data_IF_251718240348
#
_entry.id   IF_251718240348
#
_cell.length_a   1.000
_cell.length_b   1.000
_cell.length_c   1.000
_cell.angle_alpha   90.00
_cell.angle_beta   90.00
_cell.angle_gamma   90.00
#
_symmetry.space_group_name_H-M   'P 1'
#
loop_
_entity.id
_entity.type
_entity.pdbx_description
1 polymer ?
#
# COMPACT_ATOMS: atom_id res chain seq x y z
N UNK A 1 -31.66 25.94 -18.93
CA UNK A 1 -32.73 25.16 -18.46
C UNK A 1 -32.57 23.96 -18.55
N UNK A 2 -31.31 23.71 -17.45
CA UNK A 2 -31.07 22.41 -18.14
C UNK A 2 -31.79 20.91 -17.59
N UNK A 3 -32.31 19.84 -18.45
CA UNK A 3 -32.82 19.27 -18.06
C UNK A 3 -31.90 17.86 -17.14
N UNK A 4 -32.04 17.53 -15.80
CA UNK A 4 -30.89 16.74 -14.88
C UNK A 4 -30.97 15.34 -15.66
N UNK A 5 -30.36 15.19 -16.94
CA UNK A 5 -30.48 13.15 -17.04
C UNK A 5 -30.51 12.78 -16.03
N UNK A 6 -31.57 11.71 -16.05
CA UNK A 6 -32.09 10.81 -15.08
C UNK A 6 -30.55 9.71 -15.07
N UNK A 7 -30.73 9.22 -13.71
CA UNK A 7 -29.62 7.93 -12.95
C UNK A 7 -29.66 6.75 -14.34
N UNK A 8 -28.28 7.44 -14.38
CA UNK A 8 -28.02 5.31 -14.90
C UNK A 8 -28.35 4.50 -13.53
N UNK A 9 -29.18 3.71 -13.72
CA UNK A 9 -29.57 2.68 -13.24
C UNK A 9 -28.65 1.72 -12.94
N UNK A 10 -27.36 1.52 -12.26
CA UNK A 10 -26.38 0.75 -11.99
C UNK A 10 -26.98 -1.00 -12.27
N UNK A 11 -27.06 -1.53 -13.20
CA UNK A 11 -27.10 -2.71 -13.49
C UNK A 11 -25.97 -3.59 -12.82
N UNK A 12 -26.33 -4.51 -11.72
CA UNK A 12 -25.74 -5.46 -11.59
C UNK A 12 -25.14 -6.11 -12.79
N UNK A 13 -23.76 -7.00 -12.82
CA UNK A 13 -23.30 -7.45 -14.04
C UNK A 13 -21.91 -8.83 -13.74
N UNK A 14 -21.54 -8.04 -12.67
CA UNK A 14 -20.44 -9.52 -12.42
C UNK A 14 -20.70 -9.92 -10.97
N UNK A 15 -21.73 -10.66 -10.72
CA UNK A 15 -22.02 -11.63 -9.63
C UNK A 15 -22.06 -12.90 -9.58
N UNK A 16 -20.97 -14.14 -9.75
CA UNK A 16 -20.73 -15.63 -9.64
C UNK A 16 -20.13 -15.85 -9.01
N UNK A 17 -20.44 -16.59 -7.93
CA UNK A 17 -20.21 -17.93 -7.11
C UNK A 17 -19.35 -18.21 -6.91
N UNK A 18 -18.53 -18.50 -5.93
CA UNK A 18 -18.35 -20.05 -4.98
C UNK A 18 -17.74 -21.06 -5.59
N UNK A 19 -16.64 -21.03 -5.19
CA UNK A 19 -16.20 -23.35 -4.48
C UNK A 19 -15.02 -22.31 -4.22
N UNK A 20 -15.43 -22.96 -2.29
CA UNK A 20 -15.13 -24.58 -1.84
C UNK A 20 -14.27 -25.11 -2.04
N UNK A 21 -13.51 -25.64 -1.33
CA UNK A 21 -12.03 -25.70 -0.70
C UNK A 21 -11.44 -26.68 -1.93
N UNK A 22 -10.08 -26.68 -1.68
CA UNK A 22 -9.17 -27.89 -2.60
C UNK A 22 -7.90 -28.21 -1.58
N UNK A 23 -7.84 -29.58 -0.68
CA UNK A 23 -6.66 -29.58 -0.15
C UNK A 23 -5.72 -29.39 -1.34
N UNK A 24 -4.46 -29.49 -0.56
CA UNK A 24 -2.97 -29.43 -1.47
C UNK A 24 -2.70 -30.75 -1.92
N UNK A 25 -2.42 -31.25 -2.79
CA UNK A 25 -2.13 -32.12 -3.65
C UNK A 25 -0.89 -32.60 -3.16
N UNK A 26 -0.81 -34.35 -2.56
CA UNK A 26 0.92 -34.60 -2.08
C UNK A 26 1.50 -33.79 -2.90
N UNK A 27 3.45 -33.56 -2.62
CA UNK A 27 4.09 -33.01 -2.86
C UNK A 27 4.88 -34.12 -4.19
N UNK A 28 4.88 -34.18 -5.09
CA UNK A 28 5.55 -35.30 -6.39
C UNK A 28 6.76 -35.03 -6.00
N UNK A 29 7.58 -35.95 -5.44
CA UNK A 29 9.06 -36.37 -5.13
C UNK A 29 10.22 -36.31 -6.05
N UNK A 30 11.45 -35.26 -5.62
CA UNK A 30 12.71 -35.34 -5.83
C UNK A 30 13.09 -35.62 -7.14
N UNK A 31 13.27 -34.58 -7.69
CA UNK A 31 14.46 -34.94 -8.78
C UNK A 31 16.09 -34.70 -8.05
N UNK A 32 16.73 -35.25 -7.58
CA UNK A 32 18.19 -35.24 -7.34
C UNK A 32 18.75 -33.74 -8.08
N UNK A 33 19.20 -33.21 -6.83
CA UNK A 33 19.77 -31.93 -6.90
C UNK A 33 21.01 -31.81 -7.99
N UNK A 34 21.48 -31.17 -9.06
CA UNK A 34 22.90 -31.44 -10.12
C UNK A 34 23.95 -30.65 -9.24
N UNK A 35 25.07 -31.34 -9.18
CA UNK A 35 26.59 -31.18 -8.76
C UNK A 35 26.74 -30.14 -8.84
N UNK A 36 27.08 -29.25 -7.60
CA UNK A 36 27.39 -27.73 -7.13
C UNK A 36 28.91 -27.68 -7.91
N UNK A 37 29.58 -26.77 -8.87
CA UNK A 37 31.14 -26.80 -9.03
C UNK A 37 31.80 -26.47 -7.69
N UNK A 38 33.33 -26.41 -7.60
CA UNK A 38 33.83 -26.62 -6.64
C UNK A 38 34.34 -24.98 -6.62
N UNK A 39 34.31 -24.46 -5.69
CA UNK A 39 34.98 -22.89 -5.18
C UNK A 39 36.23 -23.31 -5.39
N UNK A 40 36.36 -22.18 -6.42
CA UNK A 40 37.47 -21.58 -6.78
C UNK A 40 38.28 -20.32 -6.03
N UNK A 41 38.87 -20.06 -4.90
CA UNK A 41 39.93 -19.44 -4.46
C UNK A 41 41.01 -19.05 -4.56
N UNK A 42 40.90 -17.56 -4.91
CA UNK A 42 41.96 -17.11 -4.95
C UNK A 42 42.26 -15.89 -4.68
N UNK A 43 42.98 -16.42 -3.41
CA UNK A 43 43.44 -15.50 -2.36
C UNK A 43 44.50 -14.47 -2.94
N UNK A 44 44.19 -13.42 -3.44
CA UNK A 44 45.10 -11.87 -3.91
C UNK A 44 45.19 -11.37 -3.00
N UNK A 45 46.22 -11.31 -2.00
CA UNK A 45 46.69 -10.36 -1.53
C UNK A 45 47.87 -9.27 -1.79
N UNK A 46 47.12 -8.12 -2.07
CA UNK A 46 47.68 -6.66 -2.25
C UNK A 46 48.22 -6.11 -1.44
N UNK A 47 49.43 -6.37 -0.71
CA UNK A 47 50.07 -5.50 0.23
C UNK A 47 50.77 -3.77 -0.75
N UNK A 48 50.04 -3.10 -0.13
CA UNK A 48 50.56 -1.85 -0.44
C UNK A 48 50.04 -0.76 0.44
N UNK A 49 50.82 -0.73 1.60
CA UNK A 49 50.63 0.09 2.40
C UNK A 49 51.26 1.62 2.42
N UNK A 50 50.58 2.19 1.47
CA UNK A 50 51.23 4.12 1.48
C UNK A 50 50.43 4.81 2.45
N UNK A 51 51.15 5.09 3.44
CA UNK A 51 51.27 6.06 5.09
C UNK A 51 50.84 7.23 4.17
N UNK A 52 49.61 7.69 4.07
CA UNK A 52 48.98 8.87 3.95
C UNK A 52 49.00 9.72 5.25
N UNK A 53 50.03 10.89 5.30
CA UNK A 53 49.69 12.02 6.36
C UNK A 53 48.64 12.76 6.70
N UNK A 54 47.90 12.76 7.80
CA UNK A 54 46.97 13.14 8.07
C UNK A 54 46.94 14.59 7.86
N UNK A 55 46.26 15.50 6.99
CA UNK A 55 45.63 16.86 6.77
C UNK A 55 45.87 17.49 7.90
N UNK A 56 46.63 18.55 8.23
CA UNK A 56 46.20 19.64 9.49
C UNK A 56 44.96 20.39 9.50
N UNK A 57 44.24 20.28 10.00
CA UNK A 57 42.82 21.21 10.03
C UNK A 57 41.31 20.43 9.39
N UNK A 58 41.43 19.58 9.99
CA UNK A 58 39.66 18.54 9.90
C UNK A 58 39.24 18.59 11.44
N UNK A 59 38.86 20.23 12.43
CA UNK A 59 38.46 19.77 13.41
C UNK A 59 37.53 18.58 13.35
N UNK A 60 38.01 17.18 14.31
CA UNK A 60 36.82 16.83 14.84
C UNK A 60 35.56 17.25 15.06
N UNK A 61 34.59 17.35 14.62
CA UNK A 61 33.39 17.68 15.08
C UNK A 61 33.39 16.12 15.50
N UNK A 62 32.89 15.89 16.98
CA UNK A 62 32.00 14.72 17.62
C UNK A 62 30.59 14.50 17.52
N UNK A 63 30.64 13.69 16.23
CA UNK A 63 29.80 13.06 16.00
C UNK A 63 28.68 12.08 16.81
N UNK A 64 28.56 12.58 17.98
CA UNK A 64 27.62 12.01 19.45
C UNK A 64 26.66 11.25 18.38
N UNK A 65 26.65 10.00 18.93
CA UNK A 65 26.30 8.65 18.32
C UNK A 65 24.29 9.37 18.32
N UNK A 66 23.78 9.51 17.55
CA UNK A 66 22.08 9.99 17.83
C UNK A 66 21.52 9.12 18.95
N UNK A 67 21.28 9.73 19.83
CA UNK A 67 20.49 8.91 20.96
C UNK A 67 19.53 8.13 20.61
N UNK A 68 19.08 6.93 20.64
CA UNK A 68 18.18 5.91 20.08
C UNK A 68 16.74 6.47 20.55
N UNK A 69 16.08 6.83 19.19
CA UNK A 69 14.98 7.64 19.49
C UNK A 69 13.96 6.72 20.53
N UNK A 70 13.81 7.46 21.01
CA UNK A 70 12.50 7.47 22.61
C UNK A 70 11.34 6.48 21.83
N UNK A 71 10.76 5.35 22.52
CA UNK A 71 9.50 5.24 22.21
C UNK A 71 8.48 6.09 22.16
N UNK A 72 7.63 5.74 21.11
CA UNK A 72 6.25 7.03 20.99
C UNK A 72 5.16 6.57 21.65
N UNK A 73 4.69 7.14 22.95
CA UNK A 73 3.36 6.40 23.75
C UNK A 73 2.80 6.73 22.41
N UNK A 74 2.47 5.67 22.23
CA UNK A 74 1.05 5.37 20.97
C UNK A 74 -0.35 5.27 21.93
N UNK A 75 -1.36 5.97 22.06
CA UNK A 75 -2.95 5.65 22.73
C UNK A 75 -3.30 5.13 21.86
N UNK A 76 -3.89 4.32 22.08
CA UNK A 76 -4.95 3.34 21.19
C UNK A 76 -6.58 3.43 21.92
N UNK A 77 -7.23 4.17 21.20
CA UNK A 77 -8.75 4.28 21.34
C UNK A 77 -9.38 3.11 20.98
N UNK A 78 -9.57 2.39 21.47
CA UNK A 78 -10.22 1.02 20.78
C UNK A 78 -11.73 1.35 20.22
N UNK A 79 -11.74 0.66 19.49
CA UNK A 79 -13.01 0.97 17.74
C UNK A 79 -14.43 -0.49 18.88
N UNK A 80 -15.41 0.20 18.44
CA UNK A 80 -17.01 -0.76 19.10
C UNK A 80 -16.84 -1.83 17.85
N UNK A 81 -17.60 -2.77 18.74
CA UNK A 81 -18.24 -4.56 17.89
C UNK A 81 -18.95 -3.49 16.65
N UNK A 82 -19.96 -2.26 16.51
CA UNK A 82 -20.91 -2.05 15.80
C UNK A 82 -20.08 -1.18 14.59
N UNK A 83 -18.83 -0.63 15.02
CA UNK A 83 -17.96 -0.02 13.65
C UNK A 83 -18.08 -1.51 12.94
N UNK A 84 -17.02 -2.40 13.91
CA UNK A 84 -17.01 -3.98 12.58
C UNK A 84 -18.31 -4.52 11.71
N UNK A 85 -19.23 -4.33 12.46
CA UNK A 85 -20.42 -4.95 12.11
C UNK A 85 -20.28 -4.13 11.21
N UNK A 86 -20.89 -3.18 10.98
CA UNK A 86 -21.09 -1.82 9.61
C UNK A 86 -19.98 -2.30 8.69
N UNK A 87 -18.40 -2.15 8.75
CA UNK A 87 -17.83 -2.66 8.04
C UNK A 87 -17.38 -3.80 7.32
N UNK A 88 -18.10 -4.94 7.91
CA UNK A 88 -17.57 -6.65 7.08
C UNK A 88 -19.13 -6.58 6.67
N UNK A 89 -20.76 -5.66 6.61
CA UNK A 89 -21.13 -5.69 5.51
C UNK A 89 -21.05 -4.80 4.45
N UNK A 90 -20.42 -3.79 4.53
CA UNK A 90 -19.43 -3.04 2.97
C UNK A 90 -18.57 -4.09 2.92
N UNK A 91 -18.09 -5.43 3.25
CA UNK A 91 -17.22 -6.10 2.60
C UNK A 91 -17.18 -7.15 2.46
N UNK A 92 -17.85 -7.64 1.46
CA UNK A 92 -18.50 -8.98 1.21
C UNK A 92 -17.97 -10.32 1.07
N UNK A 93 -16.59 -10.24 1.63
CA UNK A 93 -15.50 -11.11 1.18
C UNK A 93 -14.53 -11.44 2.12
N UNK A 94 -14.66 -11.34 3.36
CA UNK A 94 -14.13 -11.96 4.53
C UNK A 94 -15.00 -13.05 5.36
N UNK A 95 -13.75 -14.03 5.58
CA UNK A 95 -14.13 -15.09 5.82
C UNK A 95 -14.47 -15.29 7.73
N UNK A 96 -13.56 -14.43 8.15
CA UNK A 96 -13.88 -13.59 9.61
C UNK A 96 -14.86 -12.72 9.95
N UNK A 97 -16.16 -13.28 10.94
CA UNK A 97 -17.22 -12.74 11.51
C UNK A 97 -16.71 -11.29 12.28
N UNK A 98 -17.62 -10.64 12.38
CA UNK A 98 -17.41 -9.20 12.70
C UNK A 98 -17.46 -9.43 14.27
N UNK A 99 -17.35 -10.11 15.13
CA UNK A 99 -17.54 -10.54 17.07
C UNK A 99 -16.17 -11.21 16.70
N UNK A 100 -16.01 -12.10 15.90
CA UNK A 100 -14.76 -12.67 16.15
C UNK A 100 -13.24 -11.92 15.11
N UNK A 101 -14.03 -10.77 14.23
CA UNK A 101 -12.59 -9.58 14.02
C UNK A 101 -12.69 -8.89 15.44
N UNK A 102 -13.57 -8.29 15.58
CA UNK A 102 -13.27 -7.44 17.03
C UNK A 102 -12.82 -8.36 18.46
N UNK A 103 -13.16 -9.39 18.78
CA UNK A 103 -12.46 -10.29 19.82
C UNK A 103 -10.89 -10.32 19.48
N UNK A 104 -10.15 -10.82 18.40
CA UNK A 104 -9.01 -10.43 17.87
C UNK A 104 -8.38 -9.43 18.55
N UNK A 105 -9.18 -8.53 17.20
CA UNK A 105 -8.56 -6.71 17.56
C UNK A 105 -8.23 -6.35 19.54
N UNK A 106 -9.58 -6.68 20.14
CA UNK A 106 -9.22 -5.92 21.18
C UNK A 106 -8.55 -6.76 22.29
N UNK A 107 -7.82 -8.58 22.16
CA UNK A 107 -7.07 -9.23 22.27
C UNK A 107 -5.69 -8.62 22.30
N UNK A 108 -5.65 -8.64 20.85
CA UNK A 108 -4.30 -8.10 20.53
C UNK A 108 -3.77 -6.60 21.04
N UNK A 109 -5.33 -6.08 20.95
CA UNK A 109 -4.59 -4.49 21.80
C UNK A 109 -4.30 -4.50 23.21
N UNK A 110 -4.42 -5.44 24.19
CA UNK A 110 -4.64 -5.91 25.38
C UNK A 110 -3.20 -6.32 25.60
N UNK A 111 -2.79 -7.63 24.36
CA UNK A 111 -1.18 -7.91 24.40
C UNK A 111 -0.35 -6.86 23.93
N UNK A 112 -0.36 -5.92 23.46
CA UNK A 112 0.20 -4.88 23.05
C UNK A 112 0.72 -3.75 24.09
N UNK A 113 -0.29 -3.51 24.73
CA UNK A 113 -0.28 -2.57 25.76
C UNK A 113 0.41 -3.02 27.43
N UNK A 114 0.70 -4.19 27.22
CA UNK A 114 1.58 -5.31 28.08
C UNK A 114 2.62 -4.43 28.57
N UNK A 115 3.82 -3.82 29.80
CA UNK A 115 5.01 -3.48 29.60
C UNK A 115 5.61 -4.90 30.03
N UNK A 116 5.17 -6.10 29.82
CA UNK A 116 6.52 -6.90 30.27
C UNK A 116 6.19 -8.46 29.53
N UNK A 117 6.11 -7.64 28.00
CA UNK A 117 5.58 -8.75 27.10
C UNK A 117 7.37 -9.15 27.21
N UNK A 118 7.42 -10.48 26.87
CA UNK A 118 8.36 -11.63 26.30
C UNK A 118 8.62 -11.16 24.79
N UNK A 119 9.85 -11.64 24.78
CA UNK A 119 10.77 -11.27 23.21
C UNK A 119 9.52 -12.07 22.41
N UNK A 120 8.85 -13.37 22.54
CA UNK A 120 8.18 -14.14 21.90
C UNK A 120 6.55 -13.80 21.96
N UNK A 121 6.16 -12.73 22.16
CA UNK A 121 4.46 -13.10 22.61
C UNK A 121 3.68 -12.94 21.47
N UNK A 122 4.66 -12.36 20.35
CA UNK A 122 3.29 -12.60 19.35
C UNK A 122 3.29 -14.22 18.97
N UNK A 123 3.96 -15.00 19.11
CA UNK A 123 3.97 -16.56 19.56
C UNK A 123 2.92 -16.78 20.35
N UNK A 124 3.44 -16.40 21.79
CA UNK A 124 2.57 -16.59 22.51
C UNK A 124 1.24 -16.34 22.50
N UNK A 125 0.66 -14.98 21.99
CA UNK A 125 -0.48 -14.31 21.58
C UNK A 125 -1.47 -15.30 21.04
N UNK A 126 -0.55 -16.11 19.52
CA UNK A 126 -1.38 -16.92 18.88
C UNK A 126 -1.40 -18.40 19.51
N UNK A 127 -0.90 -18.57 20.38
CA UNK A 127 -0.74 -20.37 21.26
C UNK A 127 -2.11 -19.80 21.94
N UNK A 128 -2.55 -18.88 22.00
CA UNK A 128 -3.06 -18.94 23.44
C UNK A 128 -2.59 -18.72 24.88
N UNK A 129 -0.79 -18.59 25.19
CA UNK A 129 -0.14 -19.12 25.70
C UNK A 129 0.19 -17.87 26.28
N UNK A 130 -0.36 -16.48 26.50
CA UNK A 130 0.34 -15.23 27.21
C UNK A 130 -0.60 -15.56 28.44
N UNK A 131 0.68 -15.49 29.54
CA UNK A 131 -0.04 -15.51 30.92
C UNK A 131 -0.95 -14.40 31.42
N UNK A 132 -2.06 -14.29 32.24
CA UNK A 132 -2.85 -13.83 32.23
C UNK A 132 -2.18 -12.63 32.90
N UNK A 133 -2.49 -11.67 32.59
CA UNK A 133 -1.88 -10.34 33.12
C UNK A 133 -2.43 -9.93 34.72
N UNK A 134 -1.58 -9.17 35.89
CA UNK A 134 -1.53 -9.21 36.78
C UNK A 134 -2.23 -7.94 36.88
N UNK A 135 -3.36 -7.84 37.50
CA UNK A 135 -4.28 -6.87 37.51
C UNK A 135 -3.97 -5.19 38.31
N UNK A 136 -2.55 -5.76 39.13
CA UNK A 136 -2.02 -4.93 40.19
C UNK A 136 -0.87 -4.07 39.93
N UNK A 137 -0.75 -4.08 38.71
CA UNK A 137 0.52 -3.12 37.93
C UNK A 137 0.22 -1.75 38.01
N UNK A 138 0.10 -0.81 37.98
CA UNK A 138 0.04 0.86 37.64
C UNK A 138 0.52 1.10 36.54
N UNK A 139 0.62 0.64 35.45
CA UNK A 139 1.22 0.73 34.55
C UNK A 139 0.02 1.64 33.64
N UNK A 140 0.63 2.87 34.12
CA UNK A 140 0.46 4.63 33.23
C UNK A 140 -1.07 4.44 32.87
N UNK A 141 -2.22 4.83 32.84
CA UNK A 141 -3.27 5.40 32.65
C UNK A 141 -3.44 5.76 30.99
N UNK A 142 -4.43 4.90 30.64
CA UNK A 142 -4.98 5.26 29.63
C UNK A 142 -5.95 4.49 29.38
N UNK A 143 -7.31 5.19 29.77
CA UNK A 143 -8.71 4.12 29.09
C UNK A 143 -8.91 2.27 29.46
N UNK A 144 -8.46 1.91 30.16
CA UNK A 144 -8.47 0.63 30.35
C UNK A 144 -9.30 0.06 31.39
N UNK A 145 -10.26 1.32 32.35
CA UNK A 145 -11.14 0.66 33.43
C UNK A 145 -12.59 0.10 33.00
N UNK A 146 -12.95 0.44 31.03
CA UNK A 146 -14.29 -0.30 30.86
C UNK A 146 -13.36 -1.66 30.25
N UNK A 147 -12.53 -1.94 29.75
CA UNK A 147 -12.34 -3.25 29.67
C UNK A 147 -11.86 -4.69 30.24
N UNK A 148 -11.96 -4.61 31.89
CA UNK A 148 -11.78 -5.46 32.92
C UNK A 148 -12.50 -5.84 32.98
N UNK A 149 -14.08 -5.08 33.45
CA UNK A 149 -15.37 -5.76 33.39
C UNK A 149 -16.09 -6.41 32.53
N UNK A 150 -15.43 -6.42 31.10
CA UNK A 150 -16.27 -7.19 29.91
C UNK A 150 -15.61 -8.76 29.45
N UNK A 151 -14.55 -9.25 30.53
CA UNK A 151 -13.72 -10.17 30.23
C UNK A 151 -13.06 -11.01 31.01
N UNK A 152 -14.15 -11.16 32.35
CA UNK A 152 -14.27 -12.17 33.88
C UNK A 152 -14.17 -13.44 32.82
N UNK A 153 -14.57 -13.89 31.59
CA UNK A 153 -14.74 -15.12 31.68
C UNK A 153 -13.73 -16.09 30.50
N UNK A 154 -12.70 -17.15 31.39
CA UNK A 154 -12.79 -18.41 30.68
C UNK A 154 -11.14 -18.14 29.94
N UNK A 155 -9.87 -18.66 30.19
CA UNK A 155 -8.91 -18.81 29.45
C UNK A 155 -9.18 -19.85 28.46
N UNK A 156 -10.28 -19.06 27.33
CA UNK A 156 -9.64 -19.81 26.06
C UNK A 156 -8.89 -19.79 25.84
N UNK A 157 -8.62 -21.32 25.04
CA UNK A 157 -7.45 -21.23 23.78
C UNK A 157 -7.47 -20.41 22.53
N UNK A 158 -6.77 -19.22 22.48
CA UNK A 158 -6.91 -17.87 21.17
C UNK A 158 -6.31 -19.21 19.88
N UNK A 159 -6.87 -20.51 19.65
CA UNK A 159 -6.79 -20.80 18.18
C UNK A 159 -6.79 -20.41 17.12
N UNK A 160 -6.09 -19.46 16.97
CA UNK A 160 -6.40 -18.04 16.24
C UNK A 160 -5.26 -18.40 15.27
N UNK A 161 -5.78 -18.28 13.86
CA UNK A 161 -4.87 -18.83 12.82
C UNK A 161 -4.53 -17.59 12.16
N UNK A 162 -3.45 -17.92 10.87
CA UNK A 162 -2.75 -16.66 10.95
C UNK A 162 -3.31 -16.08 9.67
N UNK A 163 -4.72 -16.26 8.87
CA UNK A 163 -5.72 -16.14 8.09
C UNK A 163 -6.14 -14.76 8.62
N UNK A 164 -6.55 -15.44 10.21
CA UNK A 164 -8.09 -14.69 10.64
C UNK A 164 -6.97 -13.22 11.09
N UNK A 165 -5.95 -13.32 11.52
CA UNK A 165 -5.21 -12.08 11.78
C UNK A 165 -5.26 -11.32 10.83
N UNK A 166 -4.86 -11.60 9.39
CA UNK A 166 -4.36 -11.05 8.10
C UNK A 166 -5.66 -10.56 7.68
N UNK A 167 -6.82 -10.88 7.70
CA UNK A 167 -8.42 -10.77 7.40
C UNK A 167 -9.02 -9.19 8.69
N UNK A 168 -8.24 -9.80 10.22
CA UNK A 168 -8.66 -8.55 10.82
C UNK A 168 -8.25 -7.43 10.60
N UNK A 169 -6.35 -6.92 10.43
CA UNK A 169 -6.06 -6.46 10.01
C UNK A 169 -6.29 -5.93 8.85
N UNK A 170 -6.85 -6.52 7.77
CA UNK A 170 -7.27 -5.91 6.52
C UNK A 170 -8.78 -5.34 7.21
N UNK A 171 -9.79 -5.42 7.94
CA UNK A 171 -10.81 -4.77 8.37
C UNK A 171 -10.45 -3.59 8.96
N UNK A 172 -9.14 -3.50 9.71
CA UNK A 172 -8.68 -2.25 10.42
C UNK A 172 -8.08 -1.45 9.15
N UNK A 173 -7.57 -1.57 7.94
CA UNK A 173 -7.54 -0.85 6.80
C UNK A 173 -8.78 0.18 6.32
N UNK A 174 -10.22 -0.11 6.53
CA UNK A 174 -10.77 0.20 6.05
C UNK A 174 -11.42 0.99 6.89
N UNK A 175 -11.16 0.83 8.66
CA UNK A 175 -11.96 1.81 9.44
C UNK A 175 -11.08 2.53 9.45
N UNK A 176 -9.71 2.80 9.20
CA UNK A 176 -8.50 3.48 9.11
C UNK A 176 -9.09 4.66 8.37
N UNK A 177 -9.83 5.76 9.39
CA UNK A 177 -9.36 6.75 8.90
C UNK A 177 -8.04 7.62 9.11
N UNK A 178 -7.59 8.20 7.63
CA UNK A 178 -6.19 8.89 7.30
C UNK A 178 -5.73 9.19 8.46
N UNK A 179 -5.76 9.31 9.70
CA UNK A 179 -4.88 9.91 10.43
C UNK A 179 -4.46 9.33 11.98
N UNK A 180 -4.86 8.05 11.86
CA UNK A 180 -4.27 7.61 12.66
C UNK A 180 -3.13 6.18 12.94
N UNK A 181 -2.25 7.08 13.61
CA UNK A 181 -0.94 6.44 13.09
C UNK A 181 -1.09 5.24 14.18
N UNK A 182 -1.51 5.14 15.12
CA UNK A 182 -1.79 4.06 16.01
C UNK A 182 -2.40 2.93 15.29
N UNK A 183 -3.59 3.28 14.42
CA UNK A 183 -4.00 2.13 13.68
C UNK A 183 -3.46 1.25 12.61
N UNK A 184 -2.54 2.04 11.86
CA UNK A 184 -1.62 2.10 10.41
C UNK A 184 -0.83 0.37 11.57
N UNK A 185 0.07 1.51 12.55
CA UNK A 185 0.80 0.65 13.75
C UNK A 185 0.13 -0.59 13.92
N UNK A 186 -0.72 -0.53 14.14
CA UNK A 186 -1.47 -2.11 15.17
C UNK A 186 -1.85 -3.03 13.94
N UNK A 187 -2.62 -2.23 12.54
CA UNK A 187 -2.72 -3.27 11.04
C UNK A 187 -0.96 -4.17 10.87
N UNK A 188 -0.17 -2.99 11.13
CA UNK A 188 1.28 -3.59 10.33
C UNK A 188 1.37 -4.86 11.52
N UNK A 189 1.52 -4.19 12.40
CA UNK A 189 1.93 -5.42 13.55
C UNK A 189 1.43 -6.52 13.59
N UNK A 190 0.09 -6.72 13.12
CA UNK A 190 -0.73 -8.11 13.00
C UNK A 190 -0.30 -8.87 11.57
N UNK A 191 0.04 -7.92 10.72
CA UNK A 191 0.85 -8.23 9.42
C UNK A 191 1.56 -8.88 9.32
N UNK A 192 2.53 -8.38 10.81
CA UNK A 192 3.59 -9.29 10.69
C UNK A 192 3.51 -10.52 11.39
N UNK A 193 3.25 -10.16 12.42
CA UNK A 193 3.16 -11.81 13.36
C UNK A 193 2.36 -12.60 12.14
N UNK A 194 0.86 -12.26 11.42
CA UNK A 194 0.67 -13.14 10.38
C UNK A 194 1.70 -13.88 9.61
N UNK A 195 2.50 -12.76 9.13
CA UNK A 195 3.88 -13.39 8.28
C UNK A 195 4.91 -14.19 9.21
N UNK A 196 5.22 -13.80 10.19
CA UNK A 196 5.99 -14.85 10.92
C UNK A 196 5.07 -16.00 11.48
N UNK A 197 4.02 -16.36 11.15
CA UNK A 197 3.71 -17.96 11.13
C UNK A 197 3.61 -18.69 9.92
N UNK A 198 4.04 -17.19 8.79
CA UNK A 198 4.48 -18.28 7.44
C UNK A 198 3.27 -17.78 6.33
N UNK A 199 2.03 -16.74 6.99
CA UNK A 199 1.32 -16.48 5.91
C UNK A 199 1.59 -15.26 4.92
N UNK A 200 1.50 -15.46 3.36
CA UNK A 200 2.18 -15.05 2.27
C UNK A 200 1.46 -13.99 2.22
N UNK A 201 0.39 -13.59 2.15
CA UNK A 201 -0.87 -12.58 1.83
C UNK A 201 -0.16 -11.76 3.08
N UNK A 202 0.02 -11.63 4.13
CA UNK A 202 0.17 -10.76 5.14
C UNK A 202 1.61 -10.37 4.62
N UNK A 203 2.49 -10.90 3.93
CA UNK A 203 3.93 -10.78 3.93
C UNK A 203 3.75 -9.65 2.97
N UNK A 204 3.15 -10.18 1.76
CA UNK A 204 2.97 -9.12 0.42
C UNK A 204 2.58 -7.97 1.14
N UNK A 205 1.52 -8.49 1.50
CA UNK A 205 0.41 -7.07 1.79
C UNK A 205 0.96 -5.84 2.92
N UNK A 206 1.87 -6.09 3.99
CA UNK A 206 2.64 -5.40 4.48
C UNK A 206 3.62 -5.02 3.70
N UNK A 207 4.35 -5.41 2.52
CA UNK A 207 5.72 -5.25 2.02
C UNK A 207 4.93 -4.07 1.15
N UNK A 208 3.64 -4.16 0.39
CA UNK A 208 3.42 -2.66 -0.24
C UNK A 208 2.68 -1.84 0.54
N UNK A 209 2.56 -2.02 1.82
CA UNK A 209 2.54 -0.87 2.38
C UNK A 209 3.33 -0.07 3.13
N UNK A 210 4.88 -0.71 3.75
CA UNK A 210 5.72 -0.42 3.68
C UNK A 210 6.57 0.37 2.55
N UNK A 211 6.42 -0.18 1.52
CA UNK A 211 6.86 0.36 0.44
C UNK A 211 6.38 1.71 0.33
N UNK A 212 4.41 2.43 0.59
CA UNK A 212 4.14 3.49 -0.06
C UNK A 212 4.16 4.52 1.12
N UNK A 213 4.60 3.48 2.40
CA UNK A 213 4.82 4.60 3.29
C UNK A 213 6.20 5.18 3.36
N UNK A 214 6.98 4.49 2.74
CA UNK A 214 8.43 4.58 2.25
C UNK A 214 8.85 6.32 2.23
N UNK A 215 9.28 7.26 3.17
CA UNK A 215 9.70 8.61 2.34
C UNK A 215 9.38 9.42 3.95
N UNK A 216 8.58 8.75 4.95
CA UNK A 216 8.08 8.63 5.96
C UNK A 216 9.14 8.24 6.95
N UNK A 217 10.24 9.12 7.02
CA UNK A 217 11.52 8.71 8.21
C UNK A 217 11.54 7.91 9.26
N UNK A 218 11.61 7.05 9.77
CA UNK A 218 11.22 6.09 10.93
C UNK A 218 10.96 4.86 11.31
N UNK A 219 9.89 4.20 10.99
CA UNK A 219 9.01 3.24 11.48
C UNK A 219 8.75 2.52 10.92
N UNK A 220 7.96 2.86 9.59
CA UNK A 220 7.86 2.11 8.45
C UNK A 220 8.87 2.06 7.14
N UNK A 221 10.23 2.09 7.55
CA UNK A 221 11.12 1.53 6.89
C UNK A 221 11.41 -0.09 6.61
N UNK A 222 11.71 -0.35 5.34
CA UNK A 222 11.31 -1.90 4.83
C UNK A 222 12.53 -2.38 5.94
N UNK A 223 13.63 -1.90 5.76
CA UNK A 223 15.18 -2.07 6.67
C UNK A 223 14.61 -2.14 8.26
N UNK A 224 13.81 -1.69 8.80
CA UNK A 224 13.47 -1.95 10.11
C UNK A 224 13.57 -3.38 10.82
N UNK A 225 14.19 -3.39 11.72
CA UNK A 225 14.21 -4.94 12.41
C UNK A 225 12.88 -5.36 12.42
N UNK A 226 11.92 -4.67 13.41
CA UNK A 226 10.31 -5.21 13.64
C UNK A 226 9.51 -5.54 12.27
N UNK A 227 10.35 -5.73 11.04
CA UNK A 227 9.84 -6.25 9.54
C UNK A 227 10.25 -7.08 9.58
N UNK A 228 11.34 -7.99 10.04
CA UNK A 228 12.18 -9.24 9.67
C UNK A 228 11.13 -10.40 9.20
N UNK A 229 10.05 -10.50 10.10
CA UNK A 229 9.34 -11.49 9.43
C UNK A 229 8.48 -11.77 8.04
N UNK A 230 8.26 -10.13 7.99
CA UNK A 230 7.74 -10.06 6.68
C UNK A 230 8.61 -10.11 5.46
N UNK A 231 9.49 -9.49 5.79
CA UNK A 231 11.25 -9.20 5.11
C UNK A 231 11.75 -10.48 4.21
N UNK A 232 11.63 -11.62 5.09
CA UNK A 232 12.37 -12.39 5.25
C UNK A 232 11.18 -13.64 4.43
N UNK A 233 10.28 -13.63 4.64
CA UNK A 233 9.02 -14.58 3.54
C UNK A 233 8.77 -13.58 2.28
N UNK A 234 8.67 -12.32 2.36
CA UNK A 234 8.66 -11.95 1.46
C UNK A 234 10.05 -12.12 0.07
N UNK A 235 11.24 -11.94 0.84
CA UNK A 235 12.65 -12.28 0.01
C UNK A 235 12.32 -14.18 -0.17
N UNK A 236 12.02 -14.52 0.28
CA UNK A 236 11.94 -15.99 0.26
C UNK A 236 10.93 -16.56 -1.03
N UNK A 237 9.79 -15.96 -1.28
CA UNK A 237 8.74 -15.75 -2.68
C UNK A 237 9.19 -14.71 -3.57
N UNK A 238 10.22 -14.00 -3.35
CA UNK A 238 10.79 -13.09 -4.73
C UNK A 238 11.65 -14.26 -5.00
N UNK A 239 12.62 -15.31 -4.33
CA UNK A 239 13.68 -15.93 -4.91
C UNK A 239 12.67 -17.07 -5.53
N UNK A 240 11.74 -17.60 -4.78
CA UNK A 240 10.66 -18.66 -5.76
C UNK A 240 10.73 -18.55 -6.84
N UNK A 241 10.30 -17.05 -7.48
CA UNK A 241 9.90 -16.24 -8.69
C UNK A 241 8.29 -16.93 -9.40
N UNK A 242 7.82 -17.40 -8.25
CA UNK A 242 6.65 -18.27 -8.70
C UNK A 242 5.54 -17.63 -8.62
N UNK A 243 5.45 -16.60 -7.71
CA UNK A 243 3.98 -15.47 -6.94
C UNK A 243 4.20 -14.05 -7.81
N UNK A 244 2.90 -14.17 -8.79
CA UNK A 244 2.83 -12.43 -9.13
C UNK A 244 2.72 -11.82 -8.13
N UNK A 245 2.05 -11.26 -6.98
CA UNK A 245 2.81 -9.71 -6.01
C UNK A 245 3.64 -10.54 -5.67
N UNK A 246 4.69 -11.33 -5.61
CA UNK A 246 6.11 -11.37 -4.66
C UNK A 246 7.00 -10.17 -6.01
N UNK A 247 6.10 -10.81 -6.96
CA UNK A 247 7.23 -9.95 -7.92
C UNK A 247 6.97 -8.60 -8.97
N UNK A 248 5.45 -8.23 -7.94
CA UNK A 248 5.60 -6.99 -7.82
C UNK A 248 6.46 -5.98 -7.05
N UNK A 249 6.70 -6.68 -5.85
CA UNK A 249 6.98 -6.46 -4.59
C UNK A 249 8.96 -5.94 -5.27
N UNK A 250 8.96 -7.26 -5.95
CA UNK A 250 10.13 -7.44 -6.57
C UNK A 250 10.62 -5.98 -7.32
N UNK A 251 9.69 -5.74 -8.43
CA UNK A 251 9.90 -4.60 -8.85
C UNK A 251 9.95 -3.37 -8.21
N UNK A 252 8.74 -3.23 -6.99
CA UNK A 252 9.04 -1.63 -6.25
C UNK A 252 9.89 -1.42 -5.80
N UNK A 253 10.75 -2.89 -5.08
CA UNK A 253 12.03 -2.53 -4.74
C UNK A 253 13.25 -1.97 -5.47
N UNK A 254 13.27 -2.40 -6.56
CA UNK A 254 13.90 -2.10 -7.38
C UNK A 254 14.04 -0.61 -8.46
N UNK A 255 12.73 -0.54 -8.38
CA UNK A 255 12.33 0.97 -8.16
C UNK A 255 12.53 2.04 -7.51
N UNK A 256 12.55 1.81 -6.43
CA UNK A 256 12.93 2.29 -5.02
C UNK A 256 14.23 3.06 -5.45
N UNK A 257 15.10 2.23 -6.00
CA UNK A 257 16.86 2.63 -5.65
C UNK A 257 17.20 3.70 -6.70
N UNK A 258 16.04 3.82 -7.43
CA UNK A 258 16.25 5.01 -8.83
C UNK A 258 17.86 5.39 -9.66
N UNK A 259 17.85 3.80 -10.39
CA UNK A 259 19.26 3.75 -11.03
C UNK A 259 18.69 3.17 -12.17
N UNK A 260 19.29 3.60 -13.21
CA UNK A 260 18.70 2.72 -14.78
C UNK A 260 18.93 1.16 -14.66
N UNK A 261 19.98 1.08 -14.07
CA UNK A 261 20.32 -0.58 -14.07
C UNK A 261 18.63 -1.30 -13.14
N UNK A 262 18.43 -0.65 -11.92
CA UNK A 262 17.15 -0.62 -11.36
C UNK A 262 15.89 -0.66 -12.23
N UNK A 263 15.88 0.06 -12.67
CA UNK A 263 14.41 0.54 -13.59
C UNK A 263 14.18 -0.42 -14.88
N UNK A 264 15.74 -1.34 -15.51
CA UNK A 264 15.00 -1.99 -16.33
C UNK A 264 15.20 -3.68 -15.30
N UNK A 265 15.66 -4.00 -14.09
CA UNK A 265 15.56 -4.66 -12.85
C UNK A 265 13.88 -5.08 -12.68
N UNK A 266 13.33 -3.78 -12.46
CA UNK A 266 11.84 -3.66 -12.27
C UNK A 266 11.13 -3.95 -13.15
N UNK A 267 11.76 -3.32 -14.59
CA UNK A 267 10.65 -3.66 -15.48
C UNK A 267 10.65 -5.12 -15.62
N UNK A 268 11.69 -6.30 -15.41
CA UNK A 268 11.99 -7.62 -15.92
C UNK A 268 11.00 -7.94 -14.51
N UNK A 269 11.05 -7.47 -13.33
CA UNK A 269 10.03 -8.03 -12.53
C UNK A 269 8.36 -8.07 -12.37
N UNK A 270 8.40 -6.69 -13.34
CA UNK A 270 6.59 -6.41 -13.46
C UNK A 270 6.24 -7.18 -14.99
N UNK A 271 7.28 -7.56 -15.66
CA UNK A 271 6.62 -8.33 -16.69
C UNK A 271 6.34 -9.32 -16.31
N UNK A 272 7.37 -10.21 -15.66
CA UNK A 272 7.34 -11.44 -14.98
C UNK A 272 6.23 -11.33 -13.97
N UNK A 273 5.67 -10.72 -13.80
CA UNK A 273 4.65 -10.83 -12.58
C UNK A 273 3.47 -10.43 -13.54
N UNK A 274 3.23 -9.95 -14.86
CA UNK A 274 2.26 -9.65 -15.71
C UNK A 274 1.78 -11.02 -15.96
N UNK A 275 3.41 -12.21 -16.46
CA UNK A 275 2.74 -12.94 -17.00
C UNK A 275 1.74 -14.21 -16.25
N UNK A 276 2.67 -14.41 -14.84
CA UNK A 276 2.26 -15.24 -13.75
C UNK A 276 0.43 -14.65 -13.48
N UNK A 277 0.40 -13.81 -13.43
CA UNK A 277 -0.96 -12.91 -13.48
C UNK A 277 -1.95 -13.27 -14.11
N UNK A 278 -1.63 -13.48 -15.61
CA UNK A 278 -2.96 -14.05 -16.49
C UNK A 278 -3.52 -15.46 -16.52
N UNK A 279 -2.45 -16.52 -15.79
CA UNK A 279 -3.35 -17.53 -15.66
C UNK A 279 -4.04 -17.87 -13.71
N UNK A 280 -3.09 -17.15 -13.01
CA UNK A 280 -3.88 -16.96 -11.83
C UNK A 280 -5.19 -16.58 -11.46
N UNK A 281 -5.82 -17.14 -10.66
CA UNK A 281 -7.09 -16.88 -10.68
C UNK A 281 -7.78 -15.47 -9.70
N UNK A 282 -6.28 -15.03 -9.56
CA UNK A 282 -6.72 -13.67 -8.97
C UNK A 282 -5.16 -13.07 -8.63
N UNK A 283 -5.37 -11.96 -9.41
CA UNK A 283 -4.31 -11.15 -9.42
C UNK A 283 -4.15 -9.62 -9.00
N UNK A 284 -4.24 -9.45 -8.07
CA UNK A 284 -5.02 -8.44 -7.54
C UNK A 284 -3.80 -6.76 -7.61
N UNK A 285 -2.43 -7.16 -7.93
CA UNK A 285 -1.32 -6.50 -8.20
C UNK A 285 -1.12 -5.65 -9.33
N UNK A 286 -2.39 -6.32 -10.63
CA UNK A 286 -2.28 -5.68 -12.14
C UNK A 286 -1.98 -4.07 -12.30
N UNK A 287 -2.37 -3.54 -11.31
CA UNK A 287 -2.83 -2.03 -11.33
C UNK A 287 -1.04 -1.01 -11.35
N UNK A 288 -0.61 -2.14 -9.90
CA UNK A 288 0.67 -1.66 -9.43
C UNK A 288 1.67 -2.17 -10.41
N UNK A 289 1.44 -3.57 -11.28
CA UNK A 289 2.48 -3.74 -12.10
C UNK A 289 2.42 -2.94 -13.55
N UNK A 290 1.36 -2.44 -13.87
CA UNK A 290 1.57 -1.59 -15.09
C UNK A 290 1.40 -0.48 -14.14
N UNK A 291 1.50 0.15 -13.40
CA UNK A 291 1.63 1.65 -12.69
C UNK A 291 3.34 1.84 -13.13
N UNK A 292 4.07 0.31 -12.53
CA UNK A 292 5.30 0.37 -11.88
C UNK A 292 6.28 0.84 -13.69
N UNK A 293 5.22 -0.55 -14.32
CA UNK A 293 5.91 -0.41 -15.70
C UNK A 293 6.27 1.16 -16.33
N UNK A 294 4.92 1.96 -16.14
CA UNK A 294 5.32 2.97 -17.12
C UNK A 294 5.98 3.80 -15.77
N UNK A 295 6.39 3.87 -14.89
CA UNK A 295 7.14 4.55 -14.07
C UNK A 295 9.07 4.73 -14.18
N UNK A 296 9.26 3.24 -14.78
CA UNK A 296 10.41 2.75 -15.00
C UNK A 296 10.23 2.89 -16.35
N UNK A 297 9.78 2.74 -17.48
CA UNK A 297 10.13 3.67 -18.95
C UNK A 297 10.27 5.18 -19.12
N UNK A 298 9.35 5.73 -18.37
CA UNK A 298 9.60 7.01 -17.65
C UNK A 298 10.92 7.69 -17.52
N UNK A 299 11.23 6.95 -16.66
CA UNK A 299 12.62 7.10 -15.68
C UNK A 299 13.83 6.69 -17.24
N UNK A 300 13.87 5.69 -18.24
CA UNK A 300 14.62 5.21 -18.60
C UNK A 300 14.57 6.38 -20.14
N UNK A 301 13.44 7.24 -20.50
CA UNK A 301 12.92 7.68 -21.44
C UNK A 301 12.10 7.37 -22.54
N UNK A 302 11.56 5.82 -22.02
CA UNK A 302 11.16 5.44 -23.10
C UNK A 302 9.67 5.74 -23.31
N UNK A 303 9.32 7.28 -23.52
CA UNK A 303 7.96 7.51 -23.76
C UNK A 303 6.85 6.93 -24.12
N UNK A 304 7.02 5.91 -25.44
CA UNK A 304 5.76 5.52 -25.63
C UNK A 304 5.47 3.88 -25.12
N UNK A 305 6.72 3.19 -24.70
CA UNK A 305 6.28 2.15 -23.87
C UNK A 305 5.56 2.59 -22.66
N UNK A 306 5.96 3.84 -22.12
CA UNK A 306 4.97 3.80 -20.76
C UNK A 306 3.55 4.62 -21.35
N UNK A 307 3.66 5.27 -22.14
CA UNK A 307 1.94 5.41 -23.36
C UNK A 307 1.27 4.14 -22.99
N UNK A 308 2.17 2.90 -23.54
CA UNK A 308 1.26 1.96 -23.84
C UNK A 308 1.09 1.02 -22.54
N UNK A 309 1.76 1.27 -21.05
CA UNK A 309 1.87 0.68 -19.91
C UNK A 309 0.31 1.30 -19.17
N UNK A 310 0.58 2.75 -19.51
CA UNK A 310 -0.89 3.62 -18.88
C UNK A 310 -1.59 3.34 -19.71
N UNK A 311 -1.90 3.26 -21.07
CA UNK A 311 -2.97 2.78 -21.67
C UNK A 311 -3.76 1.80 -21.43
N UNK A 312 -2.91 0.78 -21.29
CA UNK A 312 -3.36 -0.62 -20.70
C UNK A 312 -3.89 -0.33 -19.43
N UNK A 313 -3.52 0.25 -18.80
CA UNK A 313 -4.09 0.40 -17.01
C UNK A 313 -5.45 1.07 -16.96
N UNK A 314 -5.32 1.88 -17.63
CA UNK A 314 -6.69 2.55 -18.42
C UNK A 314 -7.66 1.93 -18.30
N UNK A 315 -7.53 1.49 -19.07
CA UNK A 315 -8.32 0.56 -20.25
C UNK A 315 -8.71 -1.11 -19.57
N UNK A 316 -8.02 -1.26 -18.49
CA UNK A 316 -8.22 -2.19 -17.60
C UNK A 316 -9.34 -1.35 -16.30
N UNK A 317 -10.04 -0.25 -16.62
CA UNK A 317 -10.85 0.76 -15.67
C UNK A 317 -10.42 1.27 -14.64
N UNK A 318 -8.58 1.14 -14.44
CA UNK A 318 -7.97 1.93 -13.37
C UNK A 318 -8.09 3.15 -13.91
N UNK A 319 -8.19 4.11 -13.29
CA UNK A 319 -8.29 5.83 -13.77
C UNK A 319 -7.09 6.62 -13.80
N UNK A 320 -6.29 5.99 -12.59
CA UNK A 320 -4.83 6.41 -12.60
C UNK A 320 -4.10 6.44 -13.64
N UNK A 321 -4.59 5.17 -14.89
CA UNK A 321 -4.27 4.63 -16.14
C UNK A 321 -4.38 6.34 -17.09
N UNK A 322 -5.53 6.62 -16.86
CA UNK A 322 -5.57 7.98 -17.50
C UNK A 322 -5.30 9.21 -16.98
N UNK A 323 -5.01 9.52 -15.86
CA UNK A 323 -4.04 10.12 -15.29
C UNK A 323 -3.26 10.58 -16.02
N UNK A 324 -2.34 9.63 -15.61
CA UNK A 324 -1.14 9.37 -16.19
C UNK A 324 -0.72 10.27 -17.14
N UNK A 325 -1.81 9.53 -18.46
CA UNK A 325 -1.50 9.64 -19.83
C UNK A 325 -1.69 11.55 -19.91
N UNK A 326 -2.99 11.87 -19.68
CA UNK A 326 -3.37 13.22 -19.54
C UNK A 326 -1.76 13.86 -18.83
N UNK A 327 -1.19 13.72 -17.52
CA UNK A 327 0.23 14.78 -17.17
C UNK A 327 1.34 14.63 -18.35
N UNK A 328 1.16 13.08 -18.96
CA UNK A 328 2.42 13.03 -19.82
C UNK A 328 2.59 13.49 -21.66
N UNK A 329 0.94 13.64 -21.70
CA UNK A 329 0.82 14.40 -23.31
C UNK A 329 -0.37 15.12 -22.82
N UNK A 330 -0.19 16.36 -22.41
CA UNK A 330 -1.04 17.57 -21.88
C UNK A 330 -1.42 18.59 -22.89
N UNK A 331 -0.88 18.11 -24.46
CA UNK A 331 -0.99 18.82 -25.73
C UNK A 331 -1.89 17.63 -26.43
N UNK A 332 -1.85 16.25 -26.01
CA UNK A 332 -2.62 15.37 -27.04
C UNK A 332 -4.29 15.90 -27.27
N UNK A 333 -4.72 15.66 -28.49
CA UNK A 333 -6.29 16.03 -28.62
C UNK A 333 -7.21 14.95 -27.25
N UNK A 334 -6.62 13.72 -26.96
CA UNK A 334 -7.39 12.66 -26.08
C UNK A 334 -7.22 13.21 -24.77
N UNK A 335 -6.71 14.76 -24.36
CA UNK A 335 -6.27 14.99 -23.39
C UNK A 335 -7.49 15.22 -22.56
N UNK A 336 -8.41 15.76 -23.03
CA UNK A 336 -9.67 16.27 -22.02
C UNK A 336 -10.12 14.66 -21.69
N UNK A 337 -10.43 13.93 -22.65
CA UNK A 337 -11.06 12.46 -22.33
C UNK A 337 -10.44 11.70 -21.16
N UNK A 338 -9.11 12.08 -21.34
CA UNK A 338 -8.66 11.09 -20.12
C UNK A 338 -8.65 11.99 -19.22
N UNK A 339 -8.81 13.32 -19.23
CA UNK A 339 -9.06 13.40 -17.87
C UNK A 339 -10.29 13.54 -17.13
N UNK A 340 -11.39 13.72 -17.81
CA UNK A 340 -13.07 12.90 -17.47
C UNK A 340 -13.07 11.61 -16.94
N UNK A 341 -12.58 10.56 -17.00
CA UNK A 341 -12.12 9.59 -17.27
C UNK A 341 -11.90 9.64 -15.44
N UNK A 342 -10.96 9.54 -15.56
CA UNK A 342 -9.87 10.53 -14.50
C UNK A 342 -10.13 11.04 -12.55
N UNK A 343 -10.90 12.31 -13.27
CA UNK A 343 -11.79 12.92 -12.44
C UNK A 343 -13.20 12.68 -12.60
N UNK A 344 -14.30 11.63 -13.21
CA UNK A 344 -14.97 10.82 -12.87
C UNK A 344 -14.71 9.88 -11.58
N UNK A 345 -13.71 9.39 -11.71
CA UNK A 345 -13.41 8.30 -10.57
C UNK A 345 -13.14 8.81 -9.53
N UNK A 346 -12.96 10.18 -8.98
CA UNK A 346 -12.46 10.93 -7.72
C UNK A 346 -11.14 11.50 -8.13
N UNK A 347 -10.45 11.10 -8.70
CA UNK A 347 -8.77 11.94 -8.91
C UNK A 347 -8.35 13.44 -8.91
N UNK A 348 -8.13 13.80 -7.29
CA UNK A 348 -8.27 15.10 -7.40
C UNK A 348 -7.61 16.07 -8.65
N UNK A 349 -6.33 16.09 -8.38
CA UNK A 349 -5.02 16.20 -9.49
C UNK A 349 -5.70 16.23 -10.59
N UNK A 350 -6.85 15.91 -11.61
CA UNK A 350 -7.11 15.48 -12.46
C UNK A 350 -8.65 17.01 -12.43
N UNK A 351 -8.77 17.23 -11.48
CA UNK A 351 -9.57 18.32 -11.19
C UNK A 351 -9.12 19.87 -11.59
N UNK A 352 -8.19 19.90 -11.21
CA UNK A 352 -7.16 20.71 -11.31
C UNK A 352 -6.35 21.16 -12.71
N UNK A 353 -5.91 20.02 -13.19
CA UNK A 353 -5.60 19.49 -14.78
C UNK A 353 -6.92 20.17 -15.82
N UNK A 354 -8.05 19.54 -15.08
CA UNK A 354 -8.97 20.31 -16.06
C UNK A 354 -9.25 21.44 -15.98
N UNK A 355 -9.45 22.64 -14.74
CA UNK A 355 -9.54 24.03 -14.51
C UNK A 355 -8.00 24.79 -15.75
N UNK A 356 -7.05 23.99 -15.71
CA UNK A 356 -6.00 24.66 -16.17
C UNK A 356 -6.35 24.87 -17.63
N UNK A 357 -6.87 23.62 -18.30
CA UNK A 357 -7.13 22.63 -19.95
C UNK A 357 -8.41 23.87 -20.04
N UNK A 358 -9.22 24.11 -20.00
CA UNK A 358 -10.34 24.92 -19.26
C UNK A 358 -9.32 25.97 -19.86
N UNK A 359 -9.23 27.00 -18.81
CA UNK A 359 -8.24 28.32 -18.71
C UNK A 359 -7.31 28.46 -20.43
N UNK A 360 -6.62 27.60 -20.25
CA UNK A 360 -5.88 27.70 -21.67
C UNK A 360 -6.53 27.20 -22.94
N UNK A 361 -7.52 26.86 -23.20
CA UNK A 361 -8.08 26.10 -24.48
C UNK A 361 -9.17 28.11 -24.75
N UNK A 362 -9.55 28.56 -23.08
CA UNK A 362 -10.15 29.45 -23.65
C UNK A 362 -9.60 30.71 -24.11
N UNK A 363 -7.99 30.49 -23.53
CA UNK A 363 -7.10 32.13 -24.36
C UNK A 363 -7.16 31.45 -25.68
N UNK A 364 -6.93 30.40 -25.85
CA UNK A 364 -6.45 30.10 -27.33
C UNK A 364 -7.65 30.46 -28.02
N UNK A 365 -9.20 30.40 -27.84
CA UNK A 365 -10.34 30.99 -28.72
C UNK A 365 -10.27 32.48 -28.20
N UNK A 366 -9.85 33.30 -27.24
CA UNK A 366 -9.73 34.32 -27.14
C UNK A 366 -8.92 34.92 -28.04
N UNK A 367 -7.97 34.32 -28.68
CA UNK A 367 -6.76 34.87 -29.48
C UNK A 367 -6.88 34.91 -30.95
N UNK A 368 -7.85 33.64 -31.33
CA UNK A 368 -8.17 33.58 -32.91
C UNK A 368 -9.01 34.75 -33.14
N UNK A 369 -9.13 35.65 -32.69
CA UNK A 369 -9.80 36.82 -32.78
C UNK A 369 -10.07 37.15 -33.92
N UNK A 370 -10.97 37.26 -35.11
CA UNK A 370 -11.40 36.96 -36.55
C UNK A 370 -12.48 36.85 -37.04
N UNK A 371 -12.91 35.54 -35.82
CA UNK A 371 -14.50 35.20 -36.35
C UNK A 371 -15.81 34.91 -35.26
N UNK A 372 -16.70 35.39 -35.39
CA UNK A 372 -17.68 35.24 -34.64
C UNK A 372 -17.74 34.11 -33.55
N UNK A 373 -17.79 33.19 -34.25
CA UNK A 373 -17.91 31.32 -33.67
C UNK A 373 -16.21 31.32 -32.34
N UNK A 374 -15.32 31.95 -32.48
CA UNK A 374 -14.26 32.19 -31.37
C UNK A 374 -15.08 32.47 -30.15
N UNK A 375 -15.73 33.11 -30.05
CA UNK A 375 -16.06 33.74 -28.55
C UNK A 375 -16.67 32.84 -27.61
N UNK A 376 -17.91 32.34 -28.76
CA UNK A 376 -18.85 31.39 -28.12
C UNK A 376 -17.87 30.23 -27.25
N UNK A 377 -17.44 29.72 -27.85
CA UNK A 377 -16.00 28.25 -27.89
C UNK A 377 -15.67 29.61 -26.57
N UNK A 378 -14.62 30.55 -26.53
CA UNK A 378 -14.24 31.08 -25.45
C UNK A 378 -15.17 30.70 -23.89
N UNK A 379 -16.29 31.44 -24.23
CA UNK A 379 -17.35 31.75 -23.30
C UNK A 379 -18.06 30.11 -22.64
N UNK A 380 -17.62 29.08 -23.55
CA UNK A 380 -18.26 27.57 -23.23
C UNK A 380 -16.45 27.11 -22.38
N UNK A 381 -15.63 27.65 -22.24
CA UNK A 381 -14.58 27.02 -21.85
C UNK A 381 -13.93 27.60 -20.66
N UNK A 382 -14.70 29.09 -20.54
CA UNK A 382 -14.91 29.63 -19.31
C UNK A 382 -15.91 29.10 -18.27
N UNK A 383 -17.03 28.82 -18.44
CA UNK A 383 -17.96 28.08 -17.77
C UNK A 383 -17.51 26.54 -17.08
N UNK A 384 -17.09 26.09 -18.08
CA UNK A 384 -16.02 24.43 -17.74
C UNK A 384 -15.02 24.85 -16.82
N UNK A 385 -14.43 25.89 -16.55
CA UNK A 385 -13.57 25.93 -15.81
C UNK A 385 -13.59 26.17 -14.63
N UNK A 386 -14.82 27.11 -14.79
CA UNK A 386 -15.83 27.76 -13.92
C UNK A 386 -16.45 26.40 -12.93
N UNK A 387 -17.05 25.88 -13.65
CA UNK A 387 -17.34 23.88 -13.36
C UNK A 387 -16.60 23.47 -12.38
N UNK A 388 -15.72 22.92 -12.77
CA UNK A 388 -14.41 22.51 -12.41
C UNK A 388 -13.48 23.31 -11.31
N UNK A 389 -13.08 24.48 -10.91
CA UNK A 389 -13.40 25.20 -9.74
C UNK A 389 -14.07 24.95 -8.74
N UNK A 390 -15.34 24.69 -9.01
CA UNK A 390 -16.59 24.54 -7.90
C UNK A 390 -16.04 23.13 -7.55
N UNK A 391 -15.88 22.29 -8.00
CA UNK A 391 -15.82 20.60 -7.85
C UNK A 391 -14.64 20.22 -7.25
N UNK A 392 -13.25 21.20 -7.81
CA UNK A 392 -12.56 20.88 -7.04
C UNK A 392 -12.21 22.13 -5.39
N UNK A 393 -12.95 22.58 -5.86
CA UNK A 393 -12.99 24.23 -3.99
C UNK A 393 -13.68 22.86 -2.77
N UNK A 394 -15.24 21.85 -3.64
CA UNK A 394 -15.44 21.13 -2.46
C UNK A 394 -14.86 19.63 -2.47
N UNK A 395 -14.03 19.62 -3.29
CA UNK A 395 -13.06 18.32 -3.19
C UNK A 395 -12.17 18.79 -1.81
N UNK A 396 -11.45 19.76 -2.34
CA UNK A 396 -10.69 20.23 -0.94
C UNK A 396 -11.30 20.80 0.09
N UNK A 397 -12.35 21.35 0.44
CA UNK A 397 -13.18 21.01 1.81
C UNK A 397 -13.25 20.04 2.34
N UNK A 398 -14.07 18.74 1.34
CA UNK A 398 -13.96 17.63 1.86
C UNK A 398 -13.15 16.84 2.65
N UNK A 399 -11.65 16.90 1.54
CA UNK A 399 -10.82 16.34 2.26
C UNK A 399 -10.16 17.54 3.74
N UNK A 400 -10.23 18.60 3.82
CA UNK A 400 -9.92 19.52 4.60
C UNK A 400 -11.16 19.22 6.36
N UNK A 401 -12.11 18.69 5.59
CA UNK A 401 -12.81 18.35 6.77
C UNK A 401 -12.75 16.70 7.05
N UNK A 402 -12.66 15.68 6.44
CA UNK A 402 -11.70 15.16 7.06
C UNK A 402 -10.62 15.02 7.11
N UNK A 403 -9.78 16.04 7.33
CA UNK A 403 -8.74 16.02 8.23
C UNK A 403 -8.55 17.13 9.37
N UNK A 404 -10.16 17.13 9.92
CA UNK A 404 -10.67 18.04 11.02
C UNK A 404 -11.66 17.35 12.29
N UNK A 405 -11.85 16.50 10.99
CA UNK A 405 -12.99 15.21 12.12
C UNK A 405 -11.56 14.33 12.57
#
# INVERSE_FOLDING_TARGET
>A
MFRLATPLTRSSGVSRHLLAGLATPPSSAWAPAAPSPPPSATTRTVKTKSKLRPLPGLKKTGTSKPAPPKPRDIVFEPRSLTEFKIRLREISYMHVTAERAHDIYMKYMQALARSDKPTDWQKAFVRGSLPPTNPSSPARYFTLIYLTSFMANEPAENNLTAGELHETAGLLSWMHDKKGEAELILRCSMMETAAGLGYDAAALTLSRILHHAEGSKGYYDWDNPRWQHTRTRCLALIAEGRDANAMVVAGLRHLRRKTERDDYLALEAFSQALELGKDAAYFDWCCTALEGQGDAYLRLGEKEKAKESFAHLGQLGYALGWSRLAQMYPDDPDVLHWLLQAAGAGISSSYEQLVELGEKRRKLCAEAVGEAGHKEAADSWERHAAEWTRILKASIANEKSRRTK
#
